data_IF_501217240301
#
_entry.id   IF_501217240301
#
_cell.length_a   1.000
_cell.length_b   1.000
_cell.length_c   1.000
_cell.angle_alpha   90.00
_cell.angle_beta   90.00
_cell.angle_gamma   90.00
#
_symmetry.space_group_name_H-M   'P 1'
#
loop_
_entity.id
_entity.type
_entity.pdbx_description
1 polymer ?
#
# COMPACT_ATOMS: atom_id res chain seq x y z
N UNK A 1 30.07 -47.87 19.14
CA UNK A 1 30.37 -47.37 18.39
C UNK A 1 29.62 -46.44 17.70
N UNK A 2 28.40 -47.16 17.31
CA UNK A 2 27.09 -46.86 16.91
C UNK A 2 26.70 -45.53 17.48
N UNK A 3 26.19 -45.37 18.74
CA UNK A 3 26.26 -44.13 19.28
C UNK A 3 26.92 -42.82 18.97
N UNK A 4 28.22 -43.25 18.90
CA UNK A 4 29.24 -41.69 18.51
C UNK A 4 29.34 -41.57 17.21
N UNK A 5 29.10 -42.34 16.43
CA UNK A 5 28.95 -41.92 15.01
C UNK A 5 27.54 -41.37 14.41
N UNK A 6 26.14 -42.35 15.12
CA UNK A 6 25.30 -41.45 15.03
C UNK A 6 24.90 -39.53 15.92
N UNK A 7 26.12 -39.51 16.90
CA UNK A 7 25.96 -37.88 17.69
C UNK A 7 26.37 -37.44 16.31
N UNK A 8 27.83 -38.01 15.88
CA UNK A 8 28.38 -37.06 14.51
C UNK A 8 27.39 -36.58 13.92
N UNK A 9 26.01 -37.09 13.30
CA UNK A 9 25.39 -36.57 12.50
C UNK A 9 24.20 -35.90 12.92
N UNK A 10 24.22 -35.86 14.31
CA UNK A 10 23.18 -35.24 14.51
C UNK A 10 23.44 -33.63 15.14
N UNK A 11 24.86 -33.47 15.13
CA UNK A 11 25.26 -31.87 14.99
C UNK A 11 24.90 -31.23 14.00
N UNK A 12 25.08 -31.61 12.44
CA UNK A 12 24.87 -30.87 11.16
C UNK A 12 23.32 -30.86 10.83
N UNK A 13 22.65 -31.73 11.42
CA UNK A 13 21.13 -31.70 11.34
C UNK A 13 20.84 -30.68 12.28
N UNK A 14 21.62 -30.27 13.48
CA UNK A 14 20.98 -29.57 14.34
C UNK A 14 21.16 -27.79 13.76
N UNK A 15 22.18 -27.82 13.31
CA UNK A 15 23.01 -26.66 12.88
C UNK A 15 22.06 -26.38 11.27
N UNK A 16 21.40 -27.03 10.35
CA UNK A 16 20.46 -27.36 9.49
C UNK A 16 18.94 -26.69 9.80
N UNK A 17 18.54 -27.31 11.19
CA UNK A 17 17.64 -26.19 11.24
C UNK A 17 18.02 -25.17 11.91
N UNK A 18 18.53 -24.75 12.71
CA UNK A 18 19.00 -23.49 12.99
C UNK A 18 19.27 -22.50 11.91
N UNK A 19 19.67 -22.88 10.92
CA UNK A 19 20.14 -21.94 9.57
C UNK A 19 18.48 -21.89 9.21
N UNK A 20 17.90 -22.96 8.85
CA UNK A 20 16.27 -22.90 8.46
C UNK A 20 15.65 -21.85 8.73
N UNK A 21 15.69 -21.85 10.27
CA UNK A 21 14.97 -20.85 11.03
C UNK A 21 15.03 -19.54 11.22
N UNK A 22 17.01 -19.55 10.90
CA UNK A 22 17.29 -17.97 10.93
C UNK A 22 17.20 -17.25 9.54
N UNK A 23 17.05 -18.03 8.44
CA UNK A 23 16.96 -17.70 7.26
C UNK A 23 15.43 -17.27 7.12
N UNK A 24 14.12 -18.07 7.32
CA UNK A 24 12.91 -17.89 7.50
C UNK A 24 12.48 -16.33 8.18
N UNK A 25 13.41 -16.24 9.28
CA UNK A 25 12.31 -14.88 10.12
C UNK A 25 13.55 -13.53 9.50
N UNK A 26 14.69 -13.80 9.04
CA UNK A 26 15.37 -12.87 8.11
C UNK A 26 14.95 -12.49 7.11
N UNK A 27 13.84 -13.38 5.84
CA UNK A 27 13.14 -13.60 4.68
C UNK A 27 11.73 -12.75 5.44
N UNK A 28 10.99 -13.37 6.38
CA UNK A 28 10.14 -12.69 6.69
C UNK A 28 10.09 -11.44 7.33
N UNK A 29 10.81 -10.62 7.97
CA UNK A 29 11.16 -9.25 8.49
C UNK A 29 11.77 -8.69 6.92
N UNK A 30 12.53 -9.09 6.05
CA UNK A 30 13.09 -8.41 4.88
C UNK A 30 11.43 -8.11 3.89
N UNK A 31 10.39 -8.97 3.94
CA UNK A 31 9.42 -8.93 3.19
C UNK A 31 8.20 -7.97 3.94
N UNK A 32 8.79 -8.05 5.23
CA UNK A 32 7.68 -7.12 5.90
C UNK A 32 7.86 -5.97 5.79
N UNK A 33 9.11 -5.48 5.85
CA UNK A 33 9.81 -4.23 5.93
C UNK A 33 9.39 -3.61 4.34
N UNK A 34 9.96 -4.76 2.81
CA UNK A 34 9.23 -4.15 1.73
C UNK A 34 8.22 -3.72 1.45
N UNK A 35 7.03 -4.67 2.03
CA UNK A 35 5.78 -4.52 1.50
C UNK A 35 5.57 -3.14 2.54
N UNK A 36 5.74 -2.90 3.60
CA UNK A 36 5.42 -1.58 4.41
C UNK A 36 6.06 -0.28 3.16
N UNK A 37 7.50 -0.31 3.20
CA UNK A 37 7.83 0.73 2.46
C UNK A 37 7.52 1.08 1.29
N UNK A 38 6.89 -0.17 0.38
CA UNK A 38 5.81 0.05 -1.00
C UNK A 38 4.89 0.10 -1.00
N UNK A 39 4.23 0.20 0.00
CA UNK A 39 2.61 0.99 0.33
C UNK A 39 3.01 2.00 0.66
N UNK A 40 3.94 2.49 1.89
CA UNK A 40 4.36 3.66 1.98
C UNK A 40 4.43 5.02 0.65
N UNK A 41 5.43 4.11 -0.10
CA UNK A 41 5.70 4.83 -1.27
C UNK A 41 4.36 5.01 -1.95
N UNK A 42 3.46 4.08 -2.36
CA UNK A 42 1.97 4.23 -3.01
C UNK A 42 1.70 5.07 -2.37
N UNK A 43 1.18 4.82 -1.31
CA UNK A 43 0.53 6.32 -0.06
C UNK A 43 0.94 7.68 -0.75
N UNK A 44 1.88 7.52 -1.36
CA UNK A 44 3.06 9.26 -1.03
C UNK A 44 2.77 9.51 -2.60
N UNK A 45 2.74 8.78 -3.43
CA UNK A 45 2.65 9.23 -4.97
C UNK A 45 1.21 9.27 -5.02
N UNK A 46 0.23 8.74 -4.16
CA UNK A 46 -1.06 8.93 -4.73
C UNK A 46 -1.12 10.45 -4.11
N UNK A 47 -0.91 10.54 -2.49
CA UNK A 47 -0.61 12.05 -2.40
C UNK A 47 -0.12 13.18 -2.98
N UNK A 48 0.91 13.11 -3.95
CA UNK A 48 1.62 13.51 -4.56
C UNK A 48 0.41 14.04 -6.16
N UNK A 49 0.29 12.93 -6.58
CA UNK A 49 -0.64 12.75 -7.84
C UNK A 49 -1.91 13.99 -7.74
N UNK A 50 -2.38 13.53 -6.49
CA UNK A 50 -3.63 14.61 -6.19
C UNK A 50 -3.34 15.48 -5.82
N UNK A 51 -2.22 16.24 -5.33
CA UNK A 51 -1.60 17.50 -4.75
C UNK A 51 -1.37 18.45 -5.81
N UNK A 52 -1.07 17.67 -6.94
CA UNK A 52 -0.38 17.93 -8.12
C UNK A 52 -1.77 18.49 -9.27
N UNK A 53 -2.65 17.72 -8.65
CA UNK A 53 -4.09 17.67 -9.86
C UNK A 53 -4.96 19.07 -9.07
N UNK A 54 -4.73 19.01 -7.56
CA UNK A 54 -5.45 20.12 -6.96
C UNK A 54 -4.61 21.71 -7.05
N UNK A 55 -3.36 21.62 -7.48
CA UNK A 55 -2.64 22.49 -8.57
C UNK A 55 -3.03 23.48 -9.76
N UNK A 56 -3.60 22.42 -10.69
CA UNK A 56 -4.43 22.57 -12.18
C UNK A 56 -5.41 23.36 -11.89
N UNK A 57 -6.21 22.41 -10.73
CA UNK A 57 -7.39 23.32 -10.30
C UNK A 57 -7.25 24.95 -9.43
N UNK A 58 -6.62 25.12 -8.80
CA UNK A 58 -5.69 26.43 -8.29
C UNK A 58 -5.53 27.51 -9.53
N UNK A 59 -4.42 26.86 -10.12
CA UNK A 59 -4.10 27.45 -11.92
C UNK A 59 -5.00 27.59 -12.88
N UNK A 60 -6.83 26.86 -12.98
CA UNK A 60 -7.30 27.68 -13.68
C UNK A 60 -8.42 28.05 -13.32
N UNK A 61 -8.61 28.27 -11.52
CA UNK A 61 -9.60 29.40 -11.13
C UNK A 61 -8.68 30.65 -11.22
N UNK A 62 -7.72 30.97 -10.86
CA UNK A 62 -6.77 31.84 -11.44
C UNK A 62 -6.80 32.87 -12.50
N UNK A 63 -6.90 31.30 -13.37
CA UNK A 63 -7.10 32.30 -15.09
C UNK A 63 -8.44 33.15 -14.98
N UNK A 64 -9.23 32.53 -14.64
CA UNK A 64 -10.45 33.17 -14.31
C UNK A 64 -10.47 34.37 -13.44
N UNK A 65 -9.75 34.25 -12.55
CA UNK A 65 -9.54 35.38 -11.34
C UNK A 65 -9.08 36.76 -11.58
N UNK A 66 -7.73 36.73 -12.94
CA UNK A 66 -7.14 37.79 -13.36
C UNK A 66 -7.59 38.14 -14.69
N UNK A 67 -8.68 37.51 -14.99
CA UNK A 67 -9.39 38.20 -16.84
C UNK A 67 -9.92 39.35 -16.74
N UNK A 68 -9.65 40.23 -16.71
CA UNK A 68 -10.06 41.76 -16.88
C UNK A 68 -11.17 41.91 -17.22
N UNK A 69 -11.85 41.20 -18.42
CA UNK A 69 -13.31 41.63 -18.76
C UNK A 69 -14.36 40.74 -17.90
N UNK A 70 -13.87 39.50 -17.61
CA UNK A 70 -14.96 38.86 -16.41
C UNK A 70 -14.93 39.87 -15.16
N UNK A 71 -13.63 40.44 -14.98
CA UNK A 71 -13.72 40.95 -13.42
C UNK A 71 -14.55 42.33 -13.52
N UNK A 72 -14.83 42.92 -14.70
CA UNK A 72 -15.44 44.01 -14.86
C UNK A 72 -17.12 43.63 -14.81
N UNK A 73 -17.27 42.47 -15.63
CA UNK A 73 -19.04 41.81 -15.62
C UNK A 73 -19.53 41.42 -14.21
N UNK A 74 -18.73 40.95 -13.30
CA UNK A 74 -19.02 40.23 -12.20
C UNK A 74 -19.10 41.42 -11.49
N UNK A 75 -19.17 42.67 -11.35
CA UNK A 75 -19.46 44.19 -10.86
C UNK A 75 -20.33 44.39 -11.85
N UNK A 76 -20.65 44.35 -12.45
CA UNK A 76 -21.82 45.00 -13.29
C UNK A 76 -21.51 46.05 -14.03
N UNK A 77 -20.47 46.12 -14.36
CA UNK A 77 -19.85 47.39 -15.42
C UNK A 77 -20.36 47.28 -16.84
N UNK A 78 -20.93 45.86 -17.03
CA UNK A 78 -21.36 45.93 -18.44
C UNK A 78 -22.99 46.07 -18.24
N UNK A 79 -23.47 46.39 -17.98
CA UNK A 79 -25.31 46.43 -17.12
C UNK A 79 -25.62 47.34 -18.35
N UNK A 80 -25.37 48.32 -18.58
CA UNK A 80 -25.80 48.97 -19.65
C UNK A 80 -25.22 48.92 -21.27
N UNK A 81 -24.36 48.11 -21.37
CA UNK A 81 -23.72 47.65 -22.55
C UNK A 81 -24.42 45.92 -22.66
N UNK A 82 -25.39 45.92 -23.23
CA UNK A 82 -25.81 44.46 -23.42
C UNK A 82 -24.80 43.75 -24.65
N UNK A 83 -24.05 44.52 -25.59
CA UNK A 83 -23.02 43.34 -26.33
C UNK A 83 -22.51 43.11 -25.24
N UNK A 84 -21.31 43.79 -25.17
CA UNK A 84 -20.32 43.84 -24.12
C UNK A 84 -20.91 42.57 -23.03
N UNK A 85 -21.40 42.71 -22.19
CA UNK A 85 -22.08 41.59 -21.79
C UNK A 85 -22.60 40.17 -22.15
N UNK A 86 -23.19 40.74 -23.45
CA UNK A 86 -23.63 38.65 -24.29
C UNK A 86 -22.24 38.50 -24.87
N UNK A 87 -21.17 39.55 -25.28
CA UNK A 87 -19.90 39.14 -25.39
C UNK A 87 -18.93 37.79 -24.35
N UNK A 88 -19.30 38.93 -22.92
CA UNK A 88 -18.41 38.19 -21.83
C UNK A 88 -19.00 36.84 -21.67
N UNK A 89 -20.39 36.50 -21.21
CA UNK A 89 -21.09 35.76 -20.93
C UNK A 89 -21.06 34.06 -22.41
N UNK A 90 -20.77 34.44 -23.10
CA UNK A 90 -20.33 33.90 -24.26
C UNK A 90 -19.06 33.09 -24.14
N UNK A 91 -18.18 34.04 -24.27
CA UNK A 91 -16.97 33.56 -24.32
C UNK A 91 -16.31 33.51 -22.87
N UNK A 92 -16.83 33.36 -21.95
CA UNK A 92 -16.60 32.73 -20.15
C UNK A 92 -16.94 31.75 -20.38
N UNK A 93 -18.93 31.46 -20.22
CA UNK A 93 -19.46 30.52 -20.39
C UNK A 93 -18.93 29.20 -21.31
N UNK A 94 -18.45 29.46 -23.01
CA UNK A 94 -17.66 28.75 -23.65
C UNK A 94 -16.10 28.27 -23.39
N UNK A 95 -15.50 28.76 -22.51
CA UNK A 95 -14.19 28.54 -21.48
C UNK A 95 -14.25 27.70 -20.82
N UNK A 96 -15.15 28.28 -19.25
CA UNK A 96 -15.48 27.06 -18.29
C UNK A 96 -16.26 25.69 -18.90
N UNK A 97 -16.77 25.84 -19.58
CA UNK A 97 -16.88 24.32 -20.61
C UNK A 97 -16.36 23.60 -20.72
N UNK A 98 -15.01 24.35 -21.76
CA UNK A 98 -13.91 23.76 -22.31
C UNK A 98 -13.20 23.32 -21.44
N UNK A 99 -13.13 23.91 -19.97
CA UNK A 99 -12.44 23.70 -18.73
C UNK A 99 -12.54 22.75 -18.13
N UNK A 100 -13.66 22.42 -17.72
CA UNK A 100 -14.64 20.87 -17.26
C UNK A 100 -14.31 20.00 -18.63
N UNK A 101 -14.74 20.18 -19.57
CA UNK A 101 -14.42 18.90 -20.53
C UNK A 101 -12.78 18.58 -20.66
N UNK A 102 -12.02 19.31 -20.56
CA UNK A 102 -10.25 19.41 -20.23
C UNK A 102 -9.85 18.95 -19.04
N UNK A 103 -10.15 18.76 -18.14
CA UNK A 103 -10.09 18.06 -16.60
C UNK A 103 -10.94 16.94 -16.30
N UNK A 104 -10.66 15.74 -15.98
CA UNK A 104 -11.87 14.92 -15.64
C UNK A 104 -11.20 15.40 -13.62
N UNK A 105 -10.68 15.92 -13.66
CA UNK A 105 -10.74 16.25 -11.76
C UNK A 105 -11.76 17.21 -11.88
N UNK A 106 -12.55 18.23 -12.74
CA UNK A 106 -13.44 19.41 -12.65
C UNK A 106 -14.87 18.75 -12.56
N UNK A 107 -15.60 18.83 -11.66
CA UNK A 107 -16.84 18.75 -11.38
C UNK A 107 -17.77 19.74 -12.02
N UNK A 108 -17.71 20.85 -11.76
CA UNK A 108 -18.50 22.30 -12.08
C UNK A 108 -17.65 23.48 -11.97
N UNK A 109 -17.44 24.36 -12.53
CA UNK A 109 -17.09 25.71 -12.70
C UNK A 109 -18.10 27.10 -12.07
N UNK A 110 -17.80 27.32 -11.10
CA UNK A 110 -19.15 28.84 -10.78
C UNK A 110 -18.32 30.21 -11.15
N UNK A 111 -19.13 30.99 -11.19
CA UNK A 111 -18.46 32.67 -11.74
C UNK A 111 -19.40 32.92 -11.00
N UNK A 112 -19.55 33.49 -9.06
CA UNK A 112 -20.61 34.16 -8.50
C UNK A 112 -20.64 35.73 -8.27
N UNK A 113 -21.22 36.45 -9.28
CA UNK A 113 -21.28 37.93 -9.58
C UNK A 113 -21.78 38.35 -8.25
N UNK A 114 -21.99 39.86 -8.41
CA UNK A 114 -22.44 40.96 -7.29
C UNK A 114 -23.92 40.57 -7.71
N UNK A 115 -24.81 41.03 -6.80
CA UNK A 115 -26.49 40.70 -6.68
C UNK A 115 -27.05 40.77 -7.79
N UNK A 116 -26.94 41.97 -8.54
CA UNK A 116 -27.43 42.26 -9.80
C UNK A 116 -27.34 41.53 -11.33
N UNK A 117 -25.94 41.10 -11.36
CA UNK A 117 -25.46 40.24 -12.28
C UNK A 117 -25.71 39.11 -12.72
N UNK A 118 -25.48 38.32 -13.70
CA UNK A 118 -26.31 36.98 -13.55
C UNK A 118 -24.73 36.60 -13.58
N UNK A 119 -24.56 35.34 -12.64
CA UNK A 119 -23.94 34.34 -12.58
C UNK A 119 -23.87 33.54 -13.23
N UNK A 120 -22.07 32.95 -13.75
CA UNK A 120 -22.43 32.03 -14.81
C UNK A 120 -21.62 30.82 -14.34
N UNK A 121 -22.29 29.45 -14.56
CA UNK A 121 -21.71 28.03 -14.05
C UNK A 121 -21.69 26.92 -15.58
N UNK A 122 -21.23 26.33 -15.41
CA UNK A 122 -21.16 24.61 -15.97
C UNK A 122 -22.52 23.87 -16.42
N UNK A 123 -22.80 24.28 -14.65
CA UNK A 123 -24.16 23.41 -15.00
C UNK A 123 -24.86 24.19 -14.91
N UNK A 124 -25.92 23.41 -16.09
CA UNK A 124 -26.98 23.83 -16.64
C UNK A 124 -28.25 24.37 -16.05
N UNK A 125 -28.74 25.47 -16.08
CA UNK A 125 -30.27 26.29 -15.26
C UNK A 125 -30.43 27.20 -15.49
N UNK A 126 -31.61 28.12 -15.13
CA UNK A 126 -31.55 29.26 -15.39
C UNK A 126 -30.85 30.68 -15.40
N UNK A 127 -31.22 31.71 -15.43
CA UNK A 127 -30.60 32.60 -15.11
C UNK A 127 -30.55 32.74 -13.74
N UNK A 128 -29.46 33.24 -12.49
CA UNK A 128 -29.11 33.02 -11.61
C UNK A 128 -28.41 34.37 -11.06
N UNK A 129 -28.96 35.05 -9.53
CA UNK A 129 -28.21 36.06 -9.71
C UNK A 129 -28.49 36.22 -8.23
N UNK A 130 -28.33 37.38 -7.41
CA UNK A 130 -28.61 37.53 -6.05
C UNK A 130 -27.82 36.75 -4.71
N UNK A 131 -27.23 35.64 -5.14
CA UNK A 131 -26.57 34.38 -4.07
C UNK A 131 -25.33 35.20 -3.23
N UNK A 132 -24.72 36.37 -4.06
CA UNK A 132 -23.70 36.70 -3.65
C UNK A 132 -22.97 36.90 -2.17
N UNK A 133 -24.26 37.41 -1.26
CA UNK A 133 -24.12 37.84 -0.01
C UNK A 133 -24.26 35.88 0.86
N UNK A 134 -24.94 35.74 0.61
CA UNK A 134 -25.63 34.52 0.99
C UNK A 134 -24.15 33.73 0.91
N UNK A 135 -23.51 33.15 -0.20
CA UNK A 135 -22.50 32.93 -0.31
C UNK A 135 -21.32 32.77 0.33
N UNK A 136 -21.09 34.41 0.07
CA UNK A 136 -19.63 35.07 0.81
C UNK A 136 -20.48 34.90 3.04
N UNK A 137 -21.50 34.68 3.43
CA UNK A 137 -22.19 34.72 4.77
C UNK A 137 -21.52 33.28 5.00
N UNK A 138 -21.99 32.63 4.00
CA UNK A 138 -21.66 30.89 4.21
C UNK A 138 -19.78 30.54 4.51
N UNK A 139 -19.25 31.49 3.59
CA UNK A 139 -17.79 31.18 3.46
C UNK A 139 -17.00 32.03 4.62
N UNK A 140 -17.83 32.63 5.18
CA UNK A 140 -17.01 33.57 6.62
C UNK A 140 -17.06 32.24 7.69
N UNK A 141 -18.20 31.57 7.82
CA UNK A 141 -18.84 30.86 8.38
C UNK A 141 -18.14 29.72 8.80
N UNK A 142 -17.06 29.39 7.83
CA UNK A 142 -15.86 28.32 7.46
C UNK A 142 -14.91 28.95 8.21
N UNK A 143 -14.79 30.48 8.19
CA UNK A 143 -13.17 30.88 8.76
C UNK A 143 -12.97 30.38 9.94
N UNK A 144 -11.70 30.46 9.99
CA UNK A 144 -11.32 29.85 11.78
C UNK A 144 -11.55 30.84 12.54
N UNK A 145 -11.41 32.48 12.17
CA UNK A 145 -11.71 33.79 12.81
C UNK A 145 -12.69 34.92 12.03
N UNK A 146 -13.50 34.21 11.17
CA UNK A 146 -14.62 34.48 10.60
C UNK A 146 -13.89 35.82 9.73
N UNK A 147 -12.72 36.11 9.17
CA UNK A 147 -12.28 37.13 8.60
C UNK A 147 -11.37 36.93 7.17
N UNK A 148 -11.31 36.08 7.12
CA UNK A 148 -10.59 35.18 5.92
C UNK A 148 -11.34 34.14 5.33
N UNK A 149 -11.81 34.22 3.94
CA UNK A 149 -12.71 33.30 3.51
C UNK A 149 -11.71 32.13 2.93
N UNK A 150 -11.67 30.77 3.77
CA UNK A 150 -10.99 29.76 2.82
C UNK A 150 -10.71 29.58 1.61
N UNK A 151 -9.94 29.01 0.64
CA UNK A 151 -9.69 28.84 -0.41
C UNK A 151 -10.34 27.45 -0.54
N UNK A 152 -9.82 26.67 0.10
CA UNK A 152 -10.75 24.81 0.30
C UNK A 152 -11.94 24.96 1.26
N UNK A 153 -12.74 24.48 0.65
CA UNK A 153 -13.65 24.34 1.42
C UNK A 153 -14.35 22.65 0.70
N UNK A 154 -15.28 22.13 1.83
CA UNK A 154 -16.07 20.63 1.61
C UNK A 154 -17.08 20.72 1.27
N UNK A 155 -18.04 21.73 1.74
CA UNK A 155 -19.34 22.25 0.68
C UNK A 155 -19.66 23.46 1.09
N UNK A 156 -20.52 23.80 -0.01
CA UNK A 156 -20.91 25.39 -0.41
C UNK A 156 -22.55 25.23 -0.86
N UNK A 157 -23.14 24.89 0.47
CA UNK A 157 -24.77 24.77 0.53
C UNK A 157 -25.66 25.50 -0.38
N UNK A 158 -25.05 27.20 -0.53
CA UNK A 158 -26.14 28.25 -0.84
C UNK A 158 -25.88 28.14 -2.58
N UNK A 159 -24.76 27.53 -3.07
CA UNK A 159 -24.58 26.94 -4.25
C UNK A 159 -25.47 25.42 -4.85
N UNK A 160 -25.18 24.80 -4.12
CA UNK A 160 -25.95 23.22 -4.05
C UNK A 160 -27.59 23.57 -4.00
N UNK A 161 -28.06 24.58 -3.04
CA UNK A 161 -29.57 24.58 -3.27
C UNK A 161 -30.03 25.32 -4.18
N UNK A 162 -29.20 26.49 -4.87
CA UNK A 162 -29.55 27.33 -6.11
C UNK A 162 -29.33 26.45 -7.03
N UNK A 163 -28.34 26.00 -7.34
CA UNK A 163 -27.83 25.41 -8.50
C UNK A 163 -28.53 23.89 -8.62
N UNK A 164 -29.12 23.17 -7.30
CA UNK A 164 -29.68 21.30 -7.72
C UNK A 164 -28.53 20.98 -7.59
N UNK A 165 -27.42 21.41 -6.95
CA UNK A 165 -26.17 20.39 -7.04
C UNK A 165 -26.19 19.13 -6.19
N UNK A 166 -25.58 17.85 -6.51
CA UNK A 166 -25.25 16.82 -6.04
C UNK A 166 -24.44 16.78 -4.58
N UNK A 167 -24.07 16.69 -3.22
CA UNK A 167 -22.78 16.80 -2.61
C UNK A 167 -21.99 15.36 -2.89
N UNK A 168 -22.64 14.40 -3.57
CA UNK A 168 -21.96 13.49 -3.77
C UNK A 168 -21.11 13.47 -5.28
N UNK A 169 -21.29 14.70 -5.79
CA UNK A 169 -20.91 14.62 -7.37
C UNK A 169 -19.21 15.19 -7.46
N UNK A 170 -19.56 15.96 -5.92
CA UNK A 170 -17.65 16.48 -5.87
C UNK A 170 -17.97 15.94 -4.30
N UNK A 171 -15.92 16.60 -4.19
CA UNK A 171 -15.76 16.22 -2.71
C UNK A 171 -14.96 17.35 -1.86
N UNK A 172 -14.85 18.68 -2.49
CA UNK A 172 -14.61 19.98 -1.90
C UNK A 172 -14.53 20.60 -3.58
N UNK A 173 -14.28 21.96 -3.06
CA UNK A 173 -14.57 23.28 -4.13
C UNK A 173 -13.35 23.89 -3.87
N UNK A 174 -12.32 24.50 -4.73
CA UNK A 174 -11.35 25.70 -4.67
C UNK A 174 -11.94 26.23 -5.10
N UNK A 175 -12.17 28.06 -4.04
CA UNK A 175 -12.51 29.16 -4.43
C UNK A 175 -11.04 30.43 -4.29
N UNK A 176 -11.42 31.21 -5.17
CA UNK A 176 -10.74 32.53 -5.15
C UNK A 176 -12.01 33.87 -5.80
N UNK A 177 -10.98 34.87 -5.27
CA UNK A 177 -11.84 35.95 -5.69
C UNK A 177 -11.21 36.86 -6.83
N UNK A 178 -12.03 37.62 -7.85
CA UNK A 178 -11.28 38.10 -8.94
C UNK A 178 -10.39 39.09 -8.58
N UNK A 179 -9.38 39.37 -8.93
CA UNK A 179 -8.94 40.95 -8.96
C UNK A 179 -10.08 42.38 -8.18
N UNK A 180 -11.36 42.47 -9.51
CA UNK A 180 -12.14 43.30 -8.57
C UNK A 180 -12.40 43.34 -7.03
N UNK A 181 -12.25 42.42 -6.61
CA UNK A 181 -12.27 42.01 -4.77
C UNK A 181 -13.86 41.34 -5.04
N UNK A 182 -14.40 41.64 -5.71
CA UNK A 182 -16.30 41.37 -5.47
C UNK A 182 -16.60 39.78 -6.62
N UNK A 183 -17.03 39.06 -5.67
CA UNK A 183 -17.36 37.96 -6.26
C UNK A 183 -16.84 36.75 -6.26
N UNK A 184 -16.64 35.60 -6.60
CA UNK A 184 -15.94 34.10 -6.94
C UNK A 184 -15.85 33.76 -7.67
N UNK A 185 -14.72 32.61 -8.17
CA UNK A 185 -15.09 31.95 -8.68
C UNK A 185 -14.78 30.88 -7.94
N UNK A 186 -15.57 29.51 -7.91
CA UNK A 186 -15.31 27.99 -7.54
C UNK A 186 -15.36 26.88 -8.11
N UNK A 187 -14.31 25.82 -8.53
CA UNK A 187 -14.40 24.90 -9.07
C UNK A 187 -14.10 23.67 -7.88
N UNK A 188 -15.45 22.96 -8.19
CA UNK A 188 -15.71 21.55 -7.69
C UNK A 188 -14.78 20.57 -8.27
N UNK A 189 -14.37 19.87 -6.70
CA UNK A 189 -13.40 18.72 -7.52
C UNK A 189 -14.59 17.25 -7.53
N UNK A 190 -14.38 16.61 -8.56
CA UNK A 190 -15.37 15.95 -9.18
C UNK A 190 -14.89 14.68 -8.12
N UNK A 191 -16.07 14.44 -7.19
CA UNK A 191 -15.92 12.88 -6.33
C UNK A 191 -15.07 11.29 -7.51
N UNK A 192 -16.04 11.02 -8.56
CA UNK A 192 -15.95 10.04 -8.81
C UNK A 192 -14.78 10.12 -9.49
N UNK A 193 -13.98 10.95 -9.79
CA UNK A 193 -12.72 11.34 -10.90
C UNK A 193 -12.02 10.80 -9.26
N UNK A 194 -11.95 11.27 -7.80
CA UNK A 194 -10.94 10.87 -7.02
C UNK A 194 -11.00 9.29 -6.79
N UNK A 195 -12.66 9.04 -6.78
CA UNK A 195 -13.07 7.06 -6.50
C UNK A 195 -12.20 6.32 -7.45
N UNK A 196 -11.72 6.56 -9.12
CA UNK A 196 -11.45 5.73 -9.92
C UNK A 196 -9.99 5.90 -9.76
N UNK A 197 -9.38 7.38 -9.22
CA UNK A 197 -7.91 6.83 -8.95
C UNK A 197 -7.86 6.31 -8.17
N UNK A 198 -8.47 6.15 -6.94
CA UNK A 198 -7.99 5.39 -4.99
C UNK A 198 -8.66 4.01 -5.91
N UNK A 199 -9.46 3.50 -6.76
CA UNK A 199 -9.98 2.16 -7.43
C UNK A 199 -8.45 1.52 -8.30
N UNK A 200 -7.91 2.46 -8.79
CA UNK A 200 -6.51 1.89 -9.65
C UNK A 200 -5.56 1.95 -8.82
N UNK A 201 -5.38 1.90 -7.37
CA UNK A 201 -4.61 1.57 -6.52
C UNK A 201 -4.37 0.14 -6.13
N UNK A 202 -3.32 -0.52 -5.72
CA UNK A 202 -3.07 -1.93 -5.70
C UNK A 202 -2.75 -2.05 -4.30
N UNK A 203 -2.88 -2.29 -3.25
CA UNK A 203 -2.47 -2.89 -1.86
C UNK A 203 -2.48 -3.90 -1.47
N UNK A 204 -3.32 -4.65 -2.26
CA UNK A 204 -3.55 -6.18 -1.66
C UNK A 204 -5.14 -6.22 -1.31
N UNK A 205 -5.29 -7.76 -0.88
CA UNK A 205 -6.75 -8.21 -0.99
C UNK A 205 -7.23 -7.65 0.43
N UNK A 206 -8.71 -7.21 0.46
CA UNK A 206 -9.02 -6.49 2.10
C UNK A 206 -8.56 -5.40 2.08
N UNK A 207 -7.98 -4.66 1.32
CA UNK A 207 -7.32 -3.18 1.66
C UNK A 207 -8.06 -2.19 1.72
N UNK A 208 -8.18 -1.40 1.89
CA UNK A 208 -9.17 -0.03 2.31
C UNK A 208 -8.10 1.29 2.36
N UNK A 209 -8.60 1.87 1.04
CA UNK A 209 -7.61 3.37 0.39
C UNK A 209 -8.64 4.44 0.73
N UNK A 210 -8.65 5.32 0.85
CA UNK A 210 -9.27 6.17 1.36
C UNK A 210 -8.68 7.95 1.01
N UNK A 211 -9.72 8.73 0.56
CA UNK A 211 -9.23 10.02 0.31
C UNK A 211 -10.06 11.14 1.85
N UNK A 212 -9.82 11.41 2.64
CA UNK A 212 -10.21 12.41 3.39
C UNK A 212 -9.99 13.86 3.63
N UNK A 213 -11.40 14.70 3.82
CA UNK A 213 -10.91 15.70 3.70
C UNK A 213 -10.90 16.42 4.96
N UNK A 214 -10.64 17.64 5.15
CA UNK A 214 -10.49 18.35 6.48
C UNK A 214 -11.50 18.47 7.49
N UNK A 215 -12.54 18.51 6.77
CA UNK A 215 -14.19 18.50 7.63
C UNK A 215 -15.00 16.77 7.44
N UNK A 216 -14.04 16.00 7.14
CA UNK A 216 -14.20 14.20 7.53
C UNK A 216 -14.87 13.84 6.48
N UNK A 217 -15.41 14.46 5.57
CA UNK A 217 -15.54 13.79 3.92
C UNK A 217 -14.51 12.59 3.00
N UNK A 218 -15.21 11.42 3.19
CA UNK A 218 -14.30 10.57 2.84
C UNK A 218 -14.49 9.72 1.34
N UNK A 219 -13.93 9.57 0.88
CA UNK A 219 -14.40 8.45 -0.70
C UNK A 219 -13.37 7.41 -0.19
N UNK A 220 -13.98 6.29 -0.58
CA UNK A 220 -13.22 5.07 -0.15
C UNK A 220 -13.79 3.87 -1.09
N UNK A 221 -12.33 3.38 -1.17
CA UNK A 221 -11.85 2.34 -2.47
C UNK A 221 -12.00 1.20 -1.43
N UNK A 222 -12.17 0.10 -1.60
CA UNK A 222 -12.48 -1.11 -0.89
C UNK A 222 -11.71 -2.73 -2.13
N UNK A 223 -11.10 -2.87 -1.67
CA UNK A 223 -10.50 -4.49 -2.59
C UNK A 223 -10.92 -5.06 -2.15
N UNK A 224 -12.18 -5.77 -2.36
CA UNK A 224 -12.62 -7.16 -1.69
C UNK A 224 -12.02 -8.63 -2.78
N UNK A 225 -11.74 -9.43 -1.40
CA UNK A 225 -11.42 -10.80 -2.24
C UNK A 225 -12.48 -11.20 -3.29
N UNK A 226 -12.66 -12.05 -4.50
CA UNK A 226 -13.30 -12.23 -5.35
C UNK A 226 -14.69 -12.78 -4.97
N UNK A 227 -15.73 -12.42 -5.22
CA UNK A 227 -17.04 -13.12 -4.48
C UNK A 227 -17.91 -12.47 -3.28
N UNK A 228 -16.79 -11.54 -2.66
CA UNK A 228 -16.95 -10.80 -1.52
C UNK A 228 -17.96 -9.65 -1.96
N UNK A 229 -18.92 -8.55 -1.10
CA UNK A 229 -19.73 -7.61 -1.42
C UNK A 229 -18.90 -6.98 0.13
N UNK A 230 -19.11 -5.68 -0.46
CA UNK A 230 -18.68 -4.50 0.75
C UNK A 230 -20.06 -4.55 2.18
N UNK A 231 -19.55 -5.38 3.35
CA UNK A 231 -20.54 -5.17 4.34
C UNK A 231 -20.32 -3.76 4.74
N UNK A 232 -19.98 -2.89 4.68
CA UNK A 232 -19.76 -1.34 4.65
C UNK A 232 -21.11 -0.88 4.64
N UNK A 233 -22.33 0.17 5.34
CA UNK A 233 -23.13 1.13 5.26
C UNK A 233 -22.84 2.01 4.73
N UNK A 234 -23.86 2.01 3.41
CA UNK A 234 -23.43 4.15 3.25
C UNK A 234 -23.27 5.48 3.79
N UNK A 235 -22.16 6.00 3.68
CA UNK A 235 -21.92 7.09 4.76
C UNK A 235 -21.44 6.31 6.16
N UNK A 236 -20.80 5.18 6.16
CA UNK A 236 -20.31 4.97 7.30
C UNK A 236 -18.67 5.68 7.25
N UNK A 237 -18.51 6.49 8.41
CA UNK A 237 -16.65 6.91 8.20
C UNK A 237 -15.32 5.25 8.62
N UNK A 238 -15.08 5.68 7.93
CA UNK A 238 -13.63 4.33 8.00
C UNK A 238 -12.64 5.06 8.97
N UNK A 239 -12.02 6.24 8.46
CA UNK A 239 -10.74 7.03 8.77
C UNK A 239 -11.14 8.16 10.13
N UNK A 240 -12.00 9.00 9.48
CA UNK A 240 -12.45 9.88 10.50
C UNK A 240 -13.20 9.93 11.62
N UNK A 241 -12.63 10.39 12.47
CA UNK A 241 -12.99 10.20 13.89
C UNK A 241 -12.67 8.85 14.71
N UNK A 242 -11.74 8.05 13.71
CA UNK A 242 -10.78 6.84 14.55
C UNK A 242 -9.78 7.48 15.27
N UNK A 243 -9.54 6.88 16.56
CA UNK A 243 -8.49 7.48 17.21
C UNK A 243 -6.81 7.45 16.80
N UNK A 244 -6.71 6.17 15.73
CA UNK A 244 -5.63 5.86 15.03
C UNK A 244 -5.30 7.02 13.99
N UNK A 245 -6.77 8.18 13.51
CA UNK A 245 -6.58 9.25 12.51
C UNK A 245 -6.31 10.52 13.14
N UNK A 246 -7.10 11.04 14.50
CA UNK A 246 -7.86 12.08 15.10
C UNK A 246 -5.86 12.39 15.59
N UNK A 247 -5.13 11.69 16.26
CA UNK A 247 -3.98 12.20 16.60
C UNK A 247 -3.04 11.58 16.27
N UNK A 248 -2.79 12.27 14.86
CA UNK A 248 -1.38 12.56 13.82
C UNK A 248 -1.06 13.95 13.70
N UNK A 249 0.05 14.02 14.27
CA UNK A 249 1.09 15.17 14.35
C UNK A 249 2.22 15.23 13.10
N UNK A 250 1.82 14.24 12.53
CA UNK A 250 2.65 14.31 11.12
C UNK A 250 2.49 14.56 9.67
N UNK A 251 2.82 14.61 8.87
CA UNK A 251 2.47 14.70 7.69
C UNK A 251 2.10 13.55 7.07
N UNK A 252 3.11 12.55 7.35
CA UNK A 252 3.55 10.84 6.85
C UNK A 252 3.40 10.21 8.51
N UNK A 253 2.64 9.22 8.49
CA UNK A 253 2.52 7.99 9.43
C UNK A 253 2.33 6.85 8.79
N UNK A 254 2.89 5.66 9.04
CA UNK A 254 2.67 3.85 9.39
C UNK A 254 3.13 3.78 10.66
N UNK A 255 1.62 2.72 10.71
CA UNK A 255 1.62 2.32 12.46
C UNK A 255 0.46 1.41 12.32
N UNK A 256 0.66 -0.27 13.14
CA UNK A 256 0.10 -1.18 13.19
C UNK A 256 -1.38 -0.36 14.15
N UNK A 257 -2.58 -0.93 13.47
CA UNK A 257 -3.58 -0.28 14.62
C UNK A 257 -4.86 -2.05 13.96
N UNK A 258 -5.51 -2.04 15.56
CA UNK A 258 -6.86 -3.05 15.72
C UNK A 258 -8.18 -2.12 15.65
N UNK A 259 -8.78 -2.62 14.52
CA UNK A 259 -10.00 -2.30 14.15
C UNK A 259 -11.20 -4.14 14.71
N UNK A 260 -11.89 -3.75 15.17
CA UNK A 260 -12.65 -4.99 15.44
C UNK A 260 -11.94 -6.15 15.65
N UNK A 261 -11.14 -6.27 16.07
CA UNK A 261 -10.36 -7.34 16.73
C UNK A 261 -8.95 -8.22 15.62
N UNK A 262 -9.40 -7.73 14.07
CA UNK A 262 -8.45 -7.58 13.26
C UNK A 262 -7.20 -6.30 13.16
N UNK A 263 -5.66 -6.82 12.86
CA UNK A 263 -4.88 -6.13 12.70
C UNK A 263 -4.41 -5.63 11.35
N UNK A 264 -4.14 -4.32 11.54
CA UNK A 264 -4.07 -3.44 10.11
C UNK A 264 -2.59 -2.77 10.39
N UNK A 265 -2.03 -2.78 9.08
CA UNK A 265 -0.98 -1.50 8.74
C UNK A 265 -1.73 -0.54 8.23
N UNK A 266 -1.79 0.64 9.05
CA UNK A 266 -2.45 1.92 8.60
C UNK A 266 -1.18 2.93 8.03
N UNK A 267 -1.43 3.23 7.23
CA UNK A 267 -0.90 4.11 5.77
C UNK A 267 -1.56 5.37 6.30
N UNK A 268 -0.97 7.08 6.20
CA UNK A 268 -1.22 8.23 6.09
C UNK A 268 -0.19 8.98 5.14
N UNK A 269 -0.86 9.81 4.50
CA UNK A 269 -0.42 10.83 4.10
C UNK A 269 -1.08 12.25 3.83
N UNK A 270 -0.60 13.31 4.43
CA UNK A 270 -1.45 14.45 4.09
C UNK A 270 -1.38 15.48 3.59
N UNK A 271 -2.02 16.33 2.22
CA UNK A 271 -1.79 17.37 1.74
C UNK A 271 -1.88 18.97 2.70
N UNK A 272 -0.13 19.40 1.76
CA UNK A 272 -0.13 20.92 2.63
C UNK A 272 -1.61 21.75 2.38
N UNK A 273 -1.47 21.78 1.01
CA UNK A 273 -2.79 23.00 0.38
C UNK A 273 -4.13 22.61 1.01
N UNK A 274 -4.68 21.78 0.95
CA UNK A 274 -6.02 21.17 1.23
C UNK A 274 -6.28 20.57 2.65
N UNK A 275 -5.33 20.42 3.49
CA UNK A 275 -5.52 19.36 4.57
C UNK A 275 -6.25 18.24 4.47
N UNK A 276 -6.08 17.79 2.97
CA UNK A 276 -6.85 16.40 3.00
C UNK A 276 -5.72 15.35 3.13
N UNK A 277 -5.95 14.10 3.32
CA UNK A 277 -5.22 13.10 3.37
C UNK A 277 -5.44 12.07 2.51
N UNK A 278 -4.64 10.97 1.88
CA UNK A 278 -4.76 9.69 1.45
C UNK A 278 -4.41 8.93 2.40
N UNK A 279 -5.51 7.80 2.93
CA UNK A 279 -5.00 6.85 3.81
C UNK A 279 -5.00 5.35 3.45
N UNK A 280 -4.69 4.26 3.97
CA UNK A 280 -5.11 3.18 3.97
C UNK A 280 -4.95 2.27 5.22
N UNK A 281 -5.71 1.20 4.89
CA UNK A 281 -5.78 0.03 6.04
C UNK A 281 -5.59 -1.04 4.74
N UNK A 282 -4.41 -1.74 5.45
CA UNK A 282 -3.87 -3.11 4.56
C UNK A 282 -3.91 -4.43 5.64
N UNK A 283 -4.60 -5.20 5.65
CA UNK A 283 -4.32 -6.09 6.84
C UNK A 283 -3.44 -6.83 7.22
N UNK A 284 -3.21 -7.36 8.00
CA UNK A 284 -1.34 -7.75 8.49
C UNK A 284 -1.64 -9.13 8.23
N UNK A 285 -2.87 -9.82 7.94
CA UNK A 285 -2.96 -11.11 7.14
C UNK A 285 -2.61 -11.43 5.53
N UNK A 286 -2.20 -10.33 4.51
CA UNK A 286 -1.54 -10.12 3.36
C UNK A 286 -0.05 -10.12 3.77
N UNK A 287 0.08 -9.53 4.43
CA UNK A 287 1.66 -9.17 5.01
C UNK A 287 2.10 -10.71 5.57
N UNK A 288 1.51 -11.25 6.01
CA UNK A 288 1.93 -12.30 6.90
C UNK A 288 2.09 -13.57 6.00
N UNK A 289 0.97 -13.45 5.11
CA UNK A 289 0.87 -14.54 4.09
C UNK A 289 1.34 -15.15 3.00
N UNK A 290 2.26 -13.84 2.76
CA UNK A 290 3.74 -13.76 1.40
C UNK A 290 4.72 -14.76 2.56
N UNK A 291 4.81 -14.60 3.58
CA UNK A 291 5.89 -15.07 4.89
C UNK A 291 5.65 -16.70 5.78
N UNK A 292 4.50 -16.75 5.40
CA UNK A 292 3.77 -17.98 5.41
C UNK A 292 3.99 -19.20 4.68
N UNK A 293 3.91 -18.82 3.31
CA UNK A 293 4.56 -19.43 2.08
C UNK A 293 6.16 -19.90 2.02
N UNK A 294 6.93 -19.02 2.62
CA UNK A 294 8.07 -18.98 2.92
C UNK A 294 8.64 -19.76 3.50
N UNK A 295 8.02 -19.85 5.05
CA UNK A 295 7.97 -21.10 5.85
C UNK A 295 7.53 -22.45 5.43
N UNK A 296 6.85 -22.48 4.85
CA UNK A 296 6.06 -23.90 4.45
C UNK A 296 7.40 -24.32 3.84
N UNK A 297 7.56 -23.78 2.65
CA UNK A 297 8.80 -24.44 2.13
C UNK A 297 10.19 -24.48 2.64
N UNK A 298 10.25 -23.54 3.39
CA UNK A 298 11.48 -23.55 3.84
C UNK A 298 11.56 -24.84 4.91
N UNK A 299 10.40 -25.16 5.83
CA UNK A 299 10.15 -26.26 6.24
C UNK A 299 10.24 -27.75 5.63
N UNK A 300 9.45 -27.99 4.67
CA UNK A 300 9.10 -29.09 3.77
C UNK A 300 11.02 -29.49 3.76
N UNK A 301 11.51 -28.28 2.72
CA UNK A 301 13.23 -28.55 2.71
C UNK A 301 14.29 -28.97 4.21
N UNK A 302 13.41 -28.46 5.00
CA UNK A 302 14.51 -28.63 6.31
C UNK A 302 14.46 -30.35 6.52
N UNK A 303 12.60 -30.25 6.39
CA UNK A 303 12.58 -31.71 6.74
C UNK A 303 13.31 -32.94 5.85
N UNK A 304 13.04 -32.62 4.63
CA UNK A 304 13.40 -33.54 2.85
C UNK A 304 15.25 -34.00 3.42
N UNK A 305 15.86 -32.55 3.73
CA UNK A 305 17.25 -32.87 4.39
C UNK A 305 17.91 -33.44 5.41
N UNK A 306 16.94 -33.11 6.58
CA UNK A 306 17.11 -34.04 7.85
C UNK A 306 16.65 -35.24 7.15
N UNK A 307 15.81 -36.03 6.56
CA UNK A 307 15.62 -37.75 6.67
C UNK A 307 16.79 -37.61 5.67
N UNK A 308 17.29 -37.13 4.40
CA UNK A 308 18.45 -37.61 3.70
C UNK A 308 19.71 -37.88 4.31
N UNK A 309 20.37 -37.19 5.42
CA UNK A 309 21.01 -36.99 5.88
C UNK A 309 21.06 -37.78 7.26
N UNK A 310 19.60 -38.44 7.92
CA UNK A 310 19.52 -39.54 8.85
C UNK A 310 20.05 -41.05 8.09
N UNK A 311 19.09 -41.29 6.49
CA UNK A 311 19.49 -42.00 5.58
C UNK A 311 20.88 -42.25 5.43
N UNK A 312 21.57 -41.17 5.21
CA UNK A 312 22.95 -41.61 4.76
C UNK A 312 23.86 -41.84 5.67
N UNK A 313 23.40 -41.21 7.42
CA UNK A 313 23.98 -41.64 8.69
C UNK A 313 23.72 -43.23 8.44
N UNK A 314 22.64 -43.54 8.38
CA UNK A 314 22.27 -45.44 8.61
C UNK A 314 22.83 -46.01 7.85
N UNK A 315 22.98 -45.86 6.88
CA UNK A 315 24.25 -46.45 5.69
C UNK A 315 25.69 -46.34 6.45
N UNK A 316 25.97 -45.21 6.47
CA UNK A 316 27.51 -44.88 6.78
C UNK A 316 27.29 -45.98 8.41
N UNK A 317 26.51 -46.11 8.96
CA UNK A 317 27.12 -46.15 10.18
C UNK A 317 26.98 -47.78 10.34
N UNK A 318 26.00 -48.31 9.60
CA UNK A 318 25.77 -50.23 9.56
C UNK A 318 27.23 -50.59 8.32
N UNK A 319 27.56 -49.66 7.22
CA UNK A 319 28.54 -50.12 6.52
C UNK A 319 30.10 -50.42 7.52
N UNK A 320 30.39 -49.01 8.60
CA UNK A 320 31.48 -49.50 9.40
C UNK A 320 31.15 -50.59 10.30
N UNK A 321 30.00 -50.58 11.23
CA UNK A 321 29.91 -51.56 12.11
C UNK A 321 29.70 -53.16 11.25
N UNK A 322 29.65 -53.48 10.42
CA UNK A 322 29.59 -54.26 9.77
C UNK A 322 30.61 -54.68 9.47
N UNK A 323 31.80 -53.96 8.58
CA UNK A 323 33.33 -53.97 8.49
C UNK A 323 33.92 -54.54 9.94
N UNK A 324 33.54 -53.42 10.88
CA UNK A 324 34.58 -53.26 12.05
C UNK A 324 34.35 -54.94 12.83
N UNK A 325 32.62 -55.45 12.93
CA UNK A 325 32.26 -56.71 13.45
C UNK A 325 33.67 -57.90 12.59
N UNK A 326 33.18 -58.13 11.10
CA UNK A 326 34.18 -58.55 10.12
C UNK A 326 35.70 -58.87 10.59
N UNK A 327 35.78 -57.66 10.76
CA UNK A 327 37.51 -57.42 10.94
C UNK A 327 37.92 -57.86 12.73
N UNK A 328 37.34 -57.81 13.67
CA UNK A 328 37.60 -58.10 14.85
C UNK A 328 37.34 -59.56 14.93
N UNK A 329 36.31 -59.78 14.77
CA UNK A 329 35.66 -61.41 14.51
C UNK A 329 36.77 -62.57 13.58
N UNK A 330 37.85 -61.94 12.79
CA UNK A 330 38.69 -62.55 12.58
C UNK A 330 40.06 -62.68 12.98
N UNK A 331 40.18 -61.05 13.77
CA UNK A 331 41.25 -61.27 14.39
C UNK A 331 41.22 -62.05 15.98
N UNK A 332 39.72 -62.23 16.04
CA UNK A 332 39.88 -63.03 17.32
C UNK A 332 40.46 -64.37 17.12
N UNK A 333 39.76 -64.99 15.84
CA UNK A 333 40.43 -66.33 15.50
C UNK A 333 41.48 -66.52 15.34
N UNK A 334 42.65 -65.48 14.81
CA UNK A 334 43.94 -65.09 14.60
C UNK A 334 44.47 -65.32 15.86
N UNK A 335 44.19 -64.76 16.94
CA UNK A 335 44.28 -64.88 18.51
C UNK A 335 44.06 -66.11 18.73
N UNK A 336 43.39 -67.09 18.69
CA UNK A 336 43.12 -68.61 19.45
C UNK A 336 43.75 -69.48 18.41
N UNK A 337 44.73 -68.90 17.84
CA UNK A 337 45.49 -69.70 16.82
C UNK A 337 45.91 -70.60 15.12
N UNK A 338 44.13 -69.73 15.20
CA UNK A 338 43.80 -69.99 13.65
C UNK A 338 44.38 -69.28 12.96
N UNK A 339 45.69 -69.72 12.49
CA UNK A 339 46.90 -68.72 11.05
C UNK A 339 46.19 -68.98 9.80
N UNK A 340 44.89 -69.84 9.86
CA UNK A 340 44.63 -69.93 7.85
C UNK A 340 43.78 -68.85 7.61
N UNK A 341 43.10 -68.31 8.82
CA UNK A 341 42.00 -67.26 8.11
C UNK A 341 42.09 -65.78 7.88
N UNK A 342 41.44 -66.29 6.92
CA UNK A 342 42.12 -65.26 5.29
C UNK A 342 40.63 -63.26 5.72
N UNK A 343 41.19 -62.67 5.97
CA UNK A 343 40.81 -61.65 6.00
C UNK A 343 40.33 -60.50 4.89
N UNK A 344 38.65 -60.71 4.49
CA UNK A 344 38.58 -60.51 3.44
C UNK A 344 37.45 -59.45 3.23
N UNK A 345 37.13 -58.43 2.85
CA UNK A 345 36.25 -57.17 3.24
C UNK A 345 35.89 -56.29 1.57
N UNK A 346 34.70 -56.78 1.13
CA UNK A 346 34.08 -56.72 0.17
C UNK A 346 33.76 -54.60 0.37
N UNK A 347 34.51 -53.94 -0.86
CA UNK A 347 34.39 -52.63 -0.52
C UNK A 347 35.98 -52.34 -1.10
N UNK A 348 35.92 -50.63 -1.45
CA UNK A 348 36.97 -50.14 -2.29
C UNK A 348 36.91 -48.52 -1.39
N UNK A 349 36.67 -49.16 0.28
CA UNK A 349 36.93 -48.42 1.32
C UNK A 349 38.55 -48.74 1.94
N UNK A 350 39.06 -47.72 3.35
CA UNK A 350 40.08 -47.57 3.71
C UNK A 350 40.24 -48.97 4.57
N UNK A 351 38.81 -50.10 4.50
CA UNK A 351 38.66 -51.45 5.59
C UNK A 351 39.58 -52.20 4.12
N UNK A 352 39.53 -52.19 2.55
CA UNK A 352 40.09 -52.89 2.03
C UNK A 352 41.87 -53.01 2.22
N UNK A 353 42.14 -51.81 2.16
CA UNK A 353 43.68 -52.12 2.17
C UNK A 353 44.15 -52.41 3.19
N UNK A 354 43.46 -52.25 4.54
CA UNK A 354 43.92 -53.09 5.77
C UNK A 354 44.14 -54.75 5.58
N UNK A 355 42.89 -54.75 4.93
CA UNK A 355 42.59 -56.61 4.63
C UNK A 355 43.39 -56.62 3.71
N UNK A 356 43.86 -56.50 2.99
CA UNK A 356 45.14 -56.46 1.63
C UNK A 356 46.45 -56.04 2.50
N UNK A 357 46.85 -55.32 3.40
CA UNK A 357 48.19 -55.30 3.96
C UNK A 357 48.50 -56.35 5.26
N UNK A 358 47.07 -56.88 5.36
CA UNK A 358 47.36 -58.19 6.50
C UNK A 358 47.81 -59.24 5.99
N UNK A 359 46.66 -59.91 4.42
CA UNK A 359 47.27 -60.75 3.63
C UNK A 359 48.90 -60.86 3.36
N UNK A 360 49.22 -59.66 2.54
CA UNK A 360 50.88 -59.65 2.27
C UNK A 360 51.36 -59.87 3.19
N UNK A 361 51.28 -59.55 4.49
CA UNK A 361 52.07 -59.91 5.74
C UNK A 361 51.96 -61.39 6.69
N UNK A 362 50.73 -61.63 6.28
CA UNK A 362 50.86 -63.50 6.50
C UNK A 362 51.36 -64.06 4.53
N UNK A 363 51.50 -63.61 3.75
CA UNK A 363 52.37 -64.50 2.88
C UNK A 363 53.64 -64.06 2.96
N UNK A 364 54.13 -63.06 3.48
CA UNK A 364 55.57 -62.52 3.50
C UNK A 364 56.03 -63.80 5.06
N UNK A 365 55.03 -63.45 6.27
CA UNK A 365 55.49 -64.99 7.03
C UNK A 365 55.65 -66.44 6.99
N UNK A 366 54.78 -66.82 5.57
CA UNK A 366 54.34 -68.36 5.29
C UNK A 366 55.47 -68.38 4.10
N UNK A 367 56.25 -67.45 3.93
CA UNK A 367 57.58 -67.84 3.09
C UNK A 367 58.91 -67.56 3.80
N UNK A 368 59.60 -67.48 4.52
CA UNK A 368 60.41 -67.07 5.84
C UNK A 368 60.06 -68.88 6.42
#
# INVERSE_FOLDING_TARGET
IRAKIFLCFLVPILFLILVGVFSYKKAAAGMYDTFRDSNEQTINMANQYLDVSNSFIEAEALKYAFQSDLGKYMIGLYETDAVQRKTVINSVGSSIRASQAGNDFISNIHIVTEEDVQMLSTKAGGTVMGIYKDYKNEMLGYSDNGKKIPEWVDYHNTLDDTLGLKQSDYIMAYQTTPQSGKGFIVIDVKASAIQQFLDSLDMGDGSIIGFVTQSGREIISEKLPDGQESTRADGETVFYGQDFFNNLEDQQTTKEVSINGKSYLFFYSRMERTNAAVCALVPMEIVNGQADDIRNVTIAVVLIACVVAVLIGIIISTGIQKNMKRISGRLEEVAEGNLTTKVSVKGHDEFNTVSYTHLRAHETLANL
#
